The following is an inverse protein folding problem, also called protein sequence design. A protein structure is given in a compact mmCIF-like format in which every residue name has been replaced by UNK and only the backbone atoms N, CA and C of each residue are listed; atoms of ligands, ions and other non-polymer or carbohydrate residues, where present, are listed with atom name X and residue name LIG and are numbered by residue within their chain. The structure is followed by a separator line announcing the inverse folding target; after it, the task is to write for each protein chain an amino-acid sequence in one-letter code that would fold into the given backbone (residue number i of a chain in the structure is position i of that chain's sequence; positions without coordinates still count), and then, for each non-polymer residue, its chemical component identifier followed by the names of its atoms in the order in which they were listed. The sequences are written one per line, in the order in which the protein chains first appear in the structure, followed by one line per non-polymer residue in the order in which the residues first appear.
data_IF_107599995384
#
_entry.id   IF_107599995384
#
_cell.length_a   1.000
_cell.length_b   1.000
_cell.length_c   1.000
_cell.angle_alpha   90.00
_cell.angle_beta   90.00
_cell.angle_gamma   90.00
#
_symmetry.space_group_name_H-M   'P 1'
#
loop_
_entity.id
_entity.type
_entity.pdbx_description
1 polymer ?
#
# COMPACT_ATOMS: atom_id res chain seq x y z
N UNK A 1 -54.56 18.45 39.99
CA UNK A 1 -54.80 19.38 38.35
C UNK A 1 -53.16 19.66 38.94
N UNK A 2 -53.15 19.62 37.77
CA UNK A 2 -51.77 20.41 36.60
C UNK A 2 -50.90 20.22 37.14
N UNK A 3 -50.13 19.16 36.23
CA UNK A 3 -48.80 19.27 34.94
C UNK A 3 -47.57 20.70 35.17
N UNK A 4 -46.74 20.34 35.18
CA UNK A 4 -45.50 20.41 34.61
C UNK A 4 -44.66 19.55 34.01
N UNK A 5 -44.41 19.76 32.47
CA UNK A 5 -43.03 18.77 32.18
C UNK A 5 -42.40 19.68 31.78
N UNK A 6 -40.83 19.39 31.97
CA UNK A 6 -39.91 20.20 31.52
C UNK A 6 -38.44 19.58 30.49
N UNK A 7 -38.40 20.03 29.80
CA UNK A 7 -38.19 19.26 28.77
C UNK A 7 -36.28 18.89 28.57
N UNK A 8 -35.80 18.24 27.80
CA UNK A 8 -34.18 17.61 27.41
C UNK A 8 -33.57 18.93 27.12
N UNK A 9 -32.48 18.88 27.17
CA UNK A 9 -31.49 19.18 26.17
C UNK A 9 -30.30 18.06 26.20
N UNK A 10 -30.15 17.41 24.63
CA UNK A 10 -29.38 16.51 24.84
C UNK A 10 -28.01 17.33 24.09
N UNK A 11 -27.18 17.48 24.54
CA UNK A 11 -25.52 17.89 24.37
C UNK A 11 -24.83 17.27 23.34
N UNK A 12 -25.67 17.06 21.93
CA UNK A 12 -24.87 16.25 20.72
C UNK A 12 -23.40 17.07 20.54
N UNK A 13 -22.60 16.81 20.82
CA UNK A 13 -21.27 17.68 20.34
C UNK A 13 -20.85 16.63 18.83
N UNK A 14 -21.15 17.34 17.85
CA UNK A 14 -21.17 17.13 16.62
C UNK A 14 -19.70 17.74 15.86
N UNK A 15 -18.45 16.72 16.09
CA UNK A 15 -17.31 16.41 15.59
C UNK A 15 -17.77 16.35 13.87
N UNK A 16 -17.82 17.68 13.20
CA UNK A 16 -17.56 17.84 11.98
C UNK A 16 -16.10 17.95 11.43
N UNK A 17 -15.70 16.92 10.87
CA UNK A 17 -14.32 16.14 10.57
C UNK A 17 -14.67 17.30 8.75
N UNK A 18 -14.62 18.44 8.62
CA UNK A 18 -14.76 18.96 7.40
C UNK A 18 -13.42 18.04 6.67
N UNK A 19 -14.00 16.85 5.67
CA UNK A 19 -13.00 16.37 4.59
C UNK A 19 -12.78 17.94 3.86
N UNK A 20 -12.18 18.14 3.67
CA UNK A 20 -11.44 19.57 2.81
C UNK A 20 -11.04 18.56 1.24
N UNK A 21 -12.19 18.45 0.57
CA UNK A 21 -11.72 17.54 -0.65
C UNK A 21 -11.12 18.89 -1.63
N UNK A 22 -9.90 19.02 -1.34
CA UNK A 22 -9.45 20.04 -2.80
C UNK A 22 -9.92 19.45 -4.20
N UNK A 23 -10.09 20.33 -4.99
CA UNK A 23 -10.01 19.70 -6.53
C UNK A 23 -9.14 18.94 -7.25
N UNK A 24 -9.20 18.06 -7.69
CA UNK A 24 -8.00 17.51 -8.31
C UNK A 24 -7.47 18.47 -9.32
N UNK A 25 -6.04 18.25 -9.09
CA UNK A 25 -5.08 19.34 -10.06
C UNK A 25 -4.34 18.44 -11.12
N UNK A 26 -5.19 18.23 -11.95
CA UNK A 26 -3.98 16.91 -12.57
C UNK A 26 -2.61 17.21 -13.15
N UNK A 27 -2.01 18.42 -13.16
CA UNK A 27 -0.57 18.76 -13.11
C UNK A 27 0.10 18.20 -12.03
N UNK A 28 -0.23 17.56 -10.92
CA UNK A 28 0.09 17.38 -9.91
C UNK A 28 -0.26 15.82 -9.20
N UNK A 29 -1.46 15.63 -9.46
CA UNK A 29 -2.23 14.74 -8.71
C UNK A 29 -1.73 13.31 -9.33
N UNK A 30 -1.82 12.44 -9.00
CA UNK A 30 -1.18 10.88 -9.36
C UNK A 30 -2.39 9.79 -9.76
N UNK A 31 -2.85 9.35 -11.07
CA UNK A 31 -3.84 8.84 -11.19
C UNK A 31 -3.25 7.01 -11.46
N UNK A 32 -3.23 6.03 -10.54
CA UNK A 32 -3.22 5.14 -9.99
C UNK A 32 -3.92 3.86 -11.20
N UNK A 33 -3.44 3.50 -11.90
CA UNK A 33 -4.46 1.72 -12.06
C UNK A 33 -3.64 0.41 -12.54
N UNK A 34 -3.89 -0.21 -11.61
CA UNK A 34 -2.81 -1.69 -11.03
C UNK A 34 -3.47 -2.43 -11.17
N UNK A 35 -2.72 -3.53 -11.34
CA UNK A 35 -3.57 -5.11 -11.71
C UNK A 35 -2.62 -6.06 -11.31
N UNK A 36 -2.86 -6.84 -10.52
CA UNK A 36 -2.17 -8.35 -10.33
C UNK A 36 -2.98 -9.55 -10.06
N UNK A 37 -2.56 -10.48 -10.70
CA UNK A 37 -3.37 -12.20 -10.81
C UNK A 37 -2.37 -12.78 -9.82
N UNK A 38 -2.89 -12.86 -8.46
CA UNK A 38 -1.66 -13.50 -7.82
C UNK A 38 -2.17 -14.92 -7.19
N UNK A 39 -2.86 -15.54 -8.37
CA UNK A 39 -2.41 -17.47 -8.93
C UNK A 39 -1.21 -17.06 -9.50
N UNK A 40 -0.89 -16.31 -9.74
CA UNK A 40 0.54 -16.07 -10.64
C UNK A 40 0.90 -17.09 -12.00
N UNK A 41 -0.36 -17.34 -12.34
CA UNK A 41 -0.80 -18.32 -13.61
C UNK A 41 -1.05 -17.38 -14.84
N UNK A 42 -1.15 -16.18 -14.47
CA UNK A 42 -1.49 -14.98 -15.62
C UNK A 42 -1.01 -13.93 -15.47
N UNK A 43 0.46 -13.86 -14.92
CA UNK A 43 1.49 -12.84 -14.74
C UNK A 43 1.65 -11.70 -16.15
N UNK A 44 1.84 -12.63 -17.11
CA UNK A 44 1.56 -11.58 -18.46
C UNK A 44 0.50 -10.52 -18.54
N UNK A 45 -0.79 -10.27 -17.96
CA UNK A 45 -1.47 -9.63 -17.85
C UNK A 45 -1.69 -9.01 -16.84
N UNK A 46 -0.48 -8.85 -16.39
CA UNK A 46 -0.28 -7.34 -14.99
C UNK A 46 -0.34 -6.70 -15.47
N UNK A 47 -0.15 -5.43 -14.61
CA UNK A 47 0.03 -3.91 -15.20
C UNK A 47 0.52 -2.96 -13.83
N UNK A 48 1.45 -1.95 -14.05
CA UNK A 48 1.01 -0.85 -12.92
C UNK A 48 0.74 0.26 -14.44
N UNK A 49 0.24 1.37 -14.42
CA UNK A 49 0.00 2.55 -14.61
C UNK A 49 -0.04 3.49 -13.68
N UNK A 50 0.63 4.39 -14.24
CA UNK A 50 0.58 5.44 -13.34
C UNK A 50 0.89 7.27 -13.84
N UNK A 51 -0.07 8.07 -13.94
CA UNK A 51 -0.66 9.25 -14.39
C UNK A 51 -0.01 10.38 -13.70
N UNK A 52 0.32 11.10 -14.19
CA UNK A 52 0.68 12.54 -13.68
C UNK A 52 1.00 13.57 -14.92
N UNK A 53 0.11 15.11 -14.91
CA UNK A 53 -0.10 15.74 -16.34
C UNK A 53 0.14 14.90 -17.20
N UNK A 54 0.83 15.55 -18.33
CA UNK A 54 0.88 14.45 -19.69
C UNK A 54 1.57 13.20 -19.68
N UNK A 55 1.98 12.88 -18.37
CA UNK A 55 2.98 12.16 -18.67
C UNK A 55 2.34 10.34 -17.59
N UNK A 56 2.07 9.65 -19.26
CA UNK A 56 1.27 8.26 -18.72
C UNK A 56 2.23 7.37 -18.51
N UNK A 57 2.79 6.56 -17.91
CA UNK A 57 3.76 5.17 -17.72
C UNK A 57 2.54 3.89 -17.50
N UNK A 58 2.63 3.17 -18.25
CA UNK A 58 2.24 1.75 -18.01
C UNK A 58 2.99 0.86 -18.30
N UNK A 59 3.27 -0.13 -17.90
CA UNK A 59 4.10 -1.02 -17.54
C UNK A 59 4.15 -2.22 -17.15
N UNK A 60 4.67 -3.38 -17.43
CA UNK A 60 4.46 -4.89 -16.76
C UNK A 60 5.71 -5.54 -16.81
N UNK A 61 5.26 -6.99 -16.40
CA UNK A 61 6.82 -7.67 -16.29
C UNK A 61 7.55 -7.83 -17.82
N UNK A 62 8.89 -7.47 -18.17
CA UNK A 62 9.55 -8.39 -19.09
C UNK A 62 10.42 -9.39 -18.98
N UNK A 63 10.06 -10.27 -19.23
CA UNK A 63 10.60 -11.80 -19.04
C UNK A 63 12.42 -12.02 -19.95
N UNK A 64 12.44 -10.81 -20.72
CA UNK A 64 13.76 -11.40 -21.21
C UNK A 64 14.49 -10.17 -20.85
N UNK A 65 14.17 -9.34 -20.19
CA UNK A 65 15.02 -8.30 -19.08
C UNK A 65 15.20 -9.19 -17.93
N UNK A 66 14.09 -9.96 -17.26
CA UNK A 66 13.79 -10.24 -15.82
C UNK A 66 13.37 -8.50 -15.06
N UNK A 67 13.13 -7.52 -15.74
CA UNK A 67 12.91 -6.42 -15.24
C UNK A 67 11.47 -6.04 -15.63
N UNK A 68 11.09 -4.41 -15.38
CA UNK A 68 10.33 -3.70 -16.16
C UNK A 68 10.30 -3.62 -17.07
N UNK A 69 9.55 -3.85 -18.34
CA UNK A 69 9.30 -3.52 -19.59
C UNK A 69 9.54 -1.81 -19.97
N UNK A 70 9.41 -0.85 -19.32
CA UNK A 70 9.06 0.69 -19.77
C UNK A 70 9.97 0.86 -18.77
N UNK A 71 10.41 0.58 -17.75
CA UNK A 71 11.74 0.84 -16.69
C UNK A 71 11.21 1.58 -15.79
N UNK A 72 9.42 1.65 -15.81
CA UNK A 72 8.81 2.48 -14.94
C UNK A 72 8.91 2.69 -13.29
N UNK A 73 9.71 1.40 -12.95
CA UNK A 73 10.10 1.32 -11.50
C UNK A 73 11.24 2.34 -11.31
N UNK A 74 12.04 2.95 -12.50
CA UNK A 74 13.05 4.20 -11.67
C UNK A 74 12.27 5.38 -11.93
N UNK A 75 11.30 5.32 -13.21
CA UNK A 75 10.14 6.71 -13.74
C UNK A 75 9.69 7.26 -12.30
N UNK A 76 8.81 6.10 -11.62
CA UNK A 76 7.62 6.25 -10.67
C UNK A 76 8.72 6.85 -9.37
N UNK A 77 10.17 7.03 -9.20
CA UNK A 77 10.62 7.60 -8.78
C UNK A 77 10.52 9.35 -8.29
N UNK A 78 9.62 9.77 -9.37
CA UNK A 78 9.18 10.68 -9.16
C UNK A 78 7.83 10.74 -8.14
N UNK A 79 7.32 10.03 -8.67
CA UNK A 79 6.34 9.78 -7.44
C UNK A 79 6.36 9.50 -6.09
N UNK A 80 6.88 8.21 -6.06
CA UNK A 80 7.24 7.78 -4.82
C UNK A 80 8.01 8.41 -3.85
N UNK A 81 8.80 9.57 -4.62
CA UNK A 81 9.08 10.55 -3.30
C UNK A 81 9.05 11.94 -3.57
N UNK A 82 8.86 13.25 -2.83
CA UNK A 82 9.11 14.20 -3.17
C UNK A 82 10.03 14.77 -3.34
N UNK A 83 10.32 15.89 -4.19
CA UNK A 83 11.43 16.63 -4.77
C UNK A 83 12.37 17.37 -3.56
N UNK A 84 13.10 17.45 -3.69
CA UNK A 84 14.18 16.69 -4.60
C UNK A 84 14.43 15.61 -4.54
N UNK A 85 14.28 14.70 -5.84
CA UNK A 85 13.61 13.26 -5.40
C UNK A 85 14.70 12.18 -5.33
N UNK A 86 16.53 13.11 -5.24
CA UNK A 86 17.42 12.59 -4.84
C UNK A 86 17.87 12.42 -3.49
N UNK A 87 16.75 13.45 -2.35
CA UNK A 87 16.73 13.26 -1.38
C UNK A 87 16.10 12.11 -0.42
N UNK A 88 15.29 10.89 -1.52
CA UNK A 88 14.53 10.27 -1.63
C UNK A 88 13.52 10.49 -0.13
N UNK A 89 12.85 11.37 0.18
CA UNK A 89 12.54 11.81 1.25
C UNK A 89 10.66 10.87 0.90
N UNK A 90 9.94 10.43 1.38
CA UNK A 90 9.16 9.34 0.76
C UNK A 90 7.91 10.01 0.60
N UNK A 91 7.11 10.04 -0.31
CA UNK A 91 5.77 11.15 -0.63
C UNK A 91 4.38 10.20 -0.46
N UNK A 92 4.52 8.92 -0.23
CA UNK A 92 3.51 8.04 0.25
C UNK A 92 4.05 6.82 0.92
N UNK A 93 3.43 5.75 1.59
CA UNK A 93 3.56 4.92 2.53
C UNK A 93 4.81 3.85 1.90
N UNK A 94 5.73 2.82 2.41
CA UNK A 94 6.32 2.58 1.81
C UNK A 94 5.85 0.97 1.86
N UNK A 95 4.47 0.78 1.78
CA UNK A 95 3.99 -0.95 1.86
C UNK A 95 3.41 -0.65 0.23
N UNK A 96 2.48 0.35 0.15
CA UNK A 96 2.07 0.95 -1.08
C UNK A 96 2.60 1.03 -2.09
N UNK A 97 3.63 1.86 -2.26
CA UNK A 97 4.78 2.25 -3.43
C UNK A 97 5.05 0.71 -3.53
N UNK A 98 5.39 -0.38 -2.44
CA UNK A 98 6.64 -1.51 -2.66
C UNK A 98 4.95 -2.55 -3.32
N UNK A 99 3.58 -2.74 -3.04
CA UNK A 99 2.66 -3.45 -3.90
C UNK A 99 2.54 -3.49 -5.04
N UNK A 100 2.58 -1.70 -6.02
CA UNK A 100 2.80 -1.79 -7.14
C UNK A 100 3.70 -2.26 -7.72
N UNK A 101 5.29 -2.50 -7.29
CA UNK A 101 6.53 -3.30 -7.70
C UNK A 101 6.03 -5.00 -8.22
N UNK A 102 5.10 -5.75 -7.62
CA UNK A 102 4.84 -6.72 -8.13
C UNK A 102 4.45 -6.72 -9.20
N UNK A 103 3.53 -6.10 -9.69
CA UNK A 103 2.99 -6.62 -11.24
C UNK A 103 3.72 -6.35 -12.26
N UNK A 104 5.23 -5.53 -12.05
CA UNK A 104 5.86 -5.49 -12.83
C UNK A 104 7.47 -6.39 -12.40
N UNK A 105 7.41 -7.10 -11.55
CA UNK A 105 8.70 -7.75 -11.31
C UNK A 105 8.35 -9.72 -11.35
N UNK A 106 9.28 -9.75 -11.51
CA UNK A 106 9.37 -11.46 -11.71
C UNK A 106 8.38 -11.98 -10.75
N UNK A 107 7.34 -13.20 -10.71
CA UNK A 107 6.06 -13.09 -10.01
C UNK A 107 7.32 -14.26 -8.81
N UNK A 108 8.41 -14.74 -8.68
CA UNK A 108 9.25 -15.22 -7.75
C UNK A 108 9.24 -14.20 -6.87
N UNK A 109 8.93 -12.66 -7.33
CA UNK A 109 9.38 -11.89 -6.12
C UNK A 109 8.08 -11.95 -4.94
N UNK A 110 7.03 -11.86 -5.97
CA UNK A 110 5.56 -12.19 -5.12
C UNK A 110 5.55 -13.05 -3.73
N UNK A 111 6.03 -14.56 -4.20
CA UNK A 111 6.53 -15.77 -3.51
C UNK A 111 7.72 -15.37 -2.60
N UNK A 112 8.50 -14.79 -2.69
CA UNK A 112 9.63 -14.91 -1.57
C UNK A 112 9.31 -13.95 -0.51
N UNK A 113 8.35 -12.63 -1.49
CA UNK A 113 7.67 -12.05 0.02
C UNK A 113 7.08 -12.98 0.47
N UNK A 114 6.20 -13.57 0.53
CA UNK A 114 4.77 -14.10 0.82
C UNK A 114 4.16 -13.14 0.66
N UNK A 115 3.66 -12.57 -0.74
CA UNK A 115 2.76 -11.35 -0.37
C UNK A 115 1.34 -12.53 -0.20
N UNK A 116 0.58 -11.78 0.40
CA UNK A 116 -1.02 -12.66 0.40
C UNK A 116 -1.92 -11.51 0.65
N UNK A 117 -2.88 -11.53 -0.04
CA UNK A 117 -4.09 -11.13 -0.21
C UNK A 117 -5.50 -11.92 0.04
N UNK A 118 -5.78 -10.95 1.11
CA UNK A 118 -7.59 -11.90 1.80
C UNK A 118 -8.94 -10.55 1.92
N UNK A 119 -9.94 -10.90 1.55
CA UNK A 119 -10.87 -10.24 2.25
C UNK A 119 -11.88 -10.83 2.99
N UNK A 120 -12.05 -10.19 3.86
CA UNK A 120 -13.21 -10.61 4.72
C UNK A 120 -13.95 -9.56 5.36
N UNK A 121 -15.33 -10.08 5.14
CA UNK A 121 -16.66 -8.57 5.44
C UNK A 121 -16.38 -7.46 4.54
N UNK A 122 -15.91 -7.48 3.31
CA UNK A 122 -14.94 -6.39 2.10
C UNK A 122 -14.58 -5.92 2.65
N UNK A 123 -13.52 -5.97 3.76
CA UNK A 123 -12.58 -5.42 4.27
C UNK A 123 -11.34 -6.06 3.01
N UNK A 124 -10.19 -5.37 2.65
CA UNK A 124 -9.38 -6.01 1.54
C UNK A 124 -8.10 -5.81 2.35
N UNK A 125 -6.98 -7.15 2.73
CA UNK A 125 -6.07 -6.86 3.77
C UNK A 125 -4.84 -7.49 2.78
N UNK A 126 -3.59 -6.52 2.24
CA UNK A 126 -2.78 -7.50 1.59
C UNK A 126 -1.67 -6.83 3.17
N UNK A 127 -0.61 -8.30 2.75
CA UNK A 127 0.37 -8.67 3.49
C UNK A 127 1.61 -9.02 2.85
N UNK A 128 2.80 -8.71 3.13
CA UNK A 128 3.90 -8.94 2.49
C UNK A 128 5.12 -8.60 3.57
N UNK A 129 6.51 -9.52 3.52
CA UNK A 129 7.47 -8.94 4.06
C UNK A 129 8.43 -8.60 3.18
N UNK A 130 9.28 -7.52 3.06
CA UNK A 130 10.28 -6.86 2.20
C UNK A 130 11.48 -6.63 3.22
N UNK A 131 12.75 -7.32 2.45
CA UNK A 131 13.76 -6.98 3.44
C UNK A 131 13.64 -7.56 4.73
N UNK A 132 14.37 -6.07 5.61
CA UNK A 132 13.90 -6.14 7.15
C UNK A 132 12.21 -6.16 7.89
N UNK A 133 11.65 -5.63 6.74
CA UNK A 133 10.42 -5.05 7.27
C UNK A 133 9.24 -6.11 6.62
N UNK A 134 8.24 -5.95 7.22
CA UNK A 134 6.89 -6.25 7.11
C UNK A 134 5.66 -5.35 7.33
N UNK A 135 5.00 -5.37 6.19
CA UNK A 135 4.08 -4.47 5.72
C UNK A 135 2.39 -5.46 5.88
N UNK A 136 1.53 -4.20 5.89
CA UNK A 136 0.24 -4.44 5.66
C UNK A 136 -0.36 -3.20 5.66
N UNK A 137 -1.72 -3.90 4.37
CA UNK A 137 -2.39 -2.77 3.77
C UNK A 137 -3.36 -2.97 4.27
N UNK A 138 -4.54 -2.19 4.72
CA UNK A 138 -6.11 -3.02 4.99
C UNK A 138 -6.92 -0.96 4.59
N UNK A 139 -8.08 -2.09 3.96
CA UNK A 139 -9.00 -1.14 3.00
C UNK A 139 -10.41 -0.78 4.40
N UNK A 140 -11.15 0.15 4.44
CA UNK A 140 -12.65 0.09 4.97
C UNK A 140 -13.21 -0.80 4.39
N UNK A 141 -14.40 -1.34 4.91
CA UNK A 141 -15.46 -2.65 4.41
C UNK A 141 -15.65 -2.36 3.21
N UNK A 142 -16.06 -0.81 2.45
CA UNK A 142 -16.39 -0.62 0.92
C UNK A 142 -14.71 -0.92 0.15
N UNK A 143 -13.18 -1.14 0.62
CA UNK A 143 -12.75 -1.35 -0.08
C UNK A 143 -11.82 -0.05 -0.58
N UNK A 144 -12.06 0.82 0.10
CA UNK A 144 -11.41 2.26 0.17
C UNK A 144 -10.02 1.82 0.80
N UNK A 145 -8.68 2.28 0.36
CA UNK A 145 -7.83 2.64 0.90
C UNK A 145 -7.49 3.97 1.51
N UNK A 146 -7.02 3.94 2.42
CA UNK A 146 -6.65 5.74 3.05
C UNK A 146 -4.93 5.52 2.71
N UNK A 147 -4.46 6.78 2.29
CA UNK A 147 -3.13 6.59 1.81
C UNK A 147 -2.77 7.17 3.54
N UNK A 148 -3.11 7.79 4.09
CA UNK A 148 -2.65 8.32 5.52
C UNK A 148 -2.65 7.43 6.79
N UNK A 149 -3.28 6.20 6.72
CA UNK A 149 -3.61 5.68 7.93
C UNK A 149 -4.36 3.89 7.81
N UNK A 150 -4.47 3.62 5.88
CA UNK A 150 -4.60 2.61 6.27
C UNK A 150 -3.10 1.73 4.94
N UNK A 151 -2.00 1.78 5.05
CA UNK A 151 -0.79 1.43 5.82
C UNK A 151 -0.21 1.12 7.33
N UNK A 152 0.61 0.04 7.50
CA UNK A 152 1.15 -0.04 8.59
C UNK A 152 2.44 -1.23 8.66
N UNK A 153 3.72 -0.65 8.96
CA UNK A 153 5.24 -1.45 9.05
C UNK A 153 5.35 -2.16 9.98
N UNK A 154 5.87 -3.06 10.31
CA UNK A 154 7.00 -3.26 11.34
C UNK A 154 8.31 -3.32 10.77
N UNK A 155 9.17 -2.81 11.85
CA UNK A 155 10.45 -2.58 10.80
C UNK A 155 11.27 -3.72 12.04
N UNK A 156 12.44 -4.19 11.35
CA UNK A 156 13.20 -4.95 11.76
C UNK A 156 12.35 -6.61 12.33
N UNK A 157 11.82 -7.13 11.33
CA UNK A 157 11.51 -8.27 11.36
C UNK A 157 12.06 -9.57 10.69
N UNK A 158 13.37 -9.52 10.38
CA UNK A 158 13.97 -10.33 9.21
C UNK A 158 15.67 -9.99 9.68
N UNK A 159 16.37 -10.39 9.67
CA UNK A 159 17.61 -10.19 9.69
C UNK A 159 18.69 -10.44 8.26
N UNK A 160 19.78 -10.28 7.92
CA UNK A 160 19.89 -10.13 6.52
C UNK A 160 21.35 -11.37 6.99
N UNK A 161 20.81 -12.45 6.03
CA UNK A 161 21.82 -13.40 5.76
C UNK A 161 22.00 -13.65 4.39
N UNK A 162 23.17 -13.64 4.11
CA UNK A 162 23.94 -13.78 2.67
C UNK A 162 23.02 -12.57 1.84
N UNK A 163 23.13 -13.12 0.73
CA UNK A 163 22.15 -12.25 -0.09
C UNK A 163 20.24 -11.99 0.04
N UNK A 164 20.48 -13.29 0.99
CA UNK A 164 18.37 -13.09 1.30
C UNK A 164 18.08 -12.84 2.85
N UNK A 165 17.21 -12.98 3.41
CA UNK A 165 16.55 -12.23 4.49
C UNK A 165 15.86 -13.75 5.39
N UNK A 166 16.49 -13.68 6.58
CA UNK A 166 15.33 -14.57 7.63
C UNK A 166 14.87 -14.54 8.58
N UNK A 167 13.79 -14.59 9.11
CA UNK A 167 12.35 -14.37 10.11
C UNK A 167 13.53 -14.57 11.75
N UNK A 168 13.18 -13.28 12.33
CA UNK A 168 13.59 -13.21 13.57
C UNK A 168 12.82 -14.52 14.32
N UNK A 169 13.65 -14.86 15.07
CA UNK A 169 12.87 -16.12 15.75
C UNK A 169 11.63 -15.95 16.82
N UNK A 170 11.52 -14.00 17.31
CA UNK A 170 10.24 -13.93 18.17
C UNK A 170 9.39 -14.27 17.32
N UNK A 171 9.40 -13.25 15.85
CA UNK A 171 8.12 -13.23 15.05
C UNK A 171 7.94 -14.75 13.94
N UNK A 172 8.77 -15.48 14.42
CA UNK A 172 8.42 -16.53 13.25
C UNK A 172 7.45 -17.83 14.03
N UNK A 173 6.29 -18.73 13.26
CA UNK A 173 4.97 -18.98 13.54
C UNK A 173 5.87 -20.27 14.47
N UNK A 174 4.94 -20.98 15.39
CA UNK A 174 5.77 -22.34 16.22
C UNK A 174 5.73 -23.78 14.55
N UNK A 175 7.37 -23.67 14.73
CA UNK A 175 7.46 -25.01 14.02
C UNK A 175 7.73 -24.32 12.82
N UNK A 176 8.06 -23.26 12.25
CA UNK A 176 8.06 -22.44 11.07
C UNK A 176 9.30 -22.59 10.50
N UNK A 177 9.82 -22.03 9.26
CA UNK A 177 11.16 -22.19 9.04
C UNK A 177 11.54 -20.71 8.71
N UNK A 178 12.42 -20.27 9.23
CA UNK A 178 13.35 -18.83 9.45
C UNK A 178 13.28 -18.77 7.96
N UNK A 179 13.80 -19.21 7.14
CA UNK A 179 14.35 -19.07 5.64
C UNK A 179 12.53 -18.81 4.73
N UNK A 180 11.65 -19.09 5.26
CA UNK A 180 10.18 -18.99 4.64
C UNK A 180 9.51 -17.84 5.02
N UNK A 181 9.39 -16.71 4.27
CA UNK A 181 8.34 -15.37 4.56
C UNK A 181 7.05 -15.65 5.07
N UNK A 182 6.50 -16.52 4.73
CA UNK A 182 5.28 -17.26 4.65
C UNK A 182 5.13 -17.43 6.12
N UNK A 183 5.88 -18.17 6.73
CA UNK A 183 5.61 -18.44 8.04
C UNK A 183 6.27 -17.46 9.26
N UNK A 184 6.29 -16.12 8.77
CA UNK A 184 5.90 -14.96 9.41
C UNK A 184 4.90 -15.13 10.57
N UNK A 185 4.54 -14.79 11.82
CA UNK A 185 3.12 -14.96 12.68
C UNK A 185 3.07 -13.28 12.67
N UNK A 186 2.26 -13.12 11.83
CA UNK A 186 1.54 -11.70 12.25
C UNK A 186 0.81 -11.50 13.28
N UNK A 187 0.63 -12.24 14.50
CA UNK A 187 -0.07 -12.00 15.48
C UNK A 187 0.80 -11.16 16.25
N UNK A 188 2.15 -11.28 16.07
CA UNK A 188 3.52 -11.15 17.29
C UNK A 188 4.10 -9.76 16.59
N UNK A 189 3.42 -9.37 15.45
CA UNK A 189 3.96 -8.20 14.85
C UNK A 189 3.87 -6.97 15.25
N UNK A 190 4.67 -6.14 15.54
CA UNK A 190 4.50 -4.50 16.24
C UNK A 190 4.27 -3.56 14.92
N UNK A 191 3.00 -3.92 14.35
CA UNK A 191 2.79 -2.75 13.55
C UNK A 191 2.75 -1.48 13.77
N UNK A 192 3.07 -0.49 13.49
CA UNK A 192 3.19 0.62 13.38
C UNK A 192 2.69 1.31 12.69
N UNK A 193 2.57 2.81 12.14
CA UNK A 193 1.98 3.44 10.71
C UNK A 193 3.03 4.11 10.14
N UNK A 194 2.59 3.52 9.29
CA UNK A 194 3.64 3.38 7.30
C UNK A 194 3.11 4.92 7.03
N UNK A 195 3.63 5.57 6.60
CA UNK A 195 3.70 7.25 6.33
C UNK A 195 4.63 7.82 5.47
N UNK A 196 4.09 8.87 4.79
CA UNK A 196 5.46 9.72 4.06
C UNK A 196 6.13 10.70 5.17
N UNK A 197 7.20 10.68 4.64
CA UNK A 197 8.45 11.65 5.03
C UNK A 197 8.09 12.73 5.66
N UNK A 198 7.90 13.18 7.00
CA UNK A 198 7.45 14.67 7.81
C UNK A 198 8.32 15.63 7.14
N UNK A 199 9.04 15.69 6.33
CA UNK A 199 10.34 16.68 6.10
C UNK A 199 10.11 16.52 4.40
N UNK A 200 8.70 15.62 3.58
CA UNK A 200 9.06 15.78 2.50
C UNK A 200 8.00 17.43 2.23
N UNK A 201 8.57 17.45 0.84
CA UNK A 201 8.38 19.09 0.35
C UNK A 201 7.04 18.82 0.19
N UNK A 202 6.13 17.51 -0.25
CA UNK A 202 4.75 17.26 0.11
C UNK A 202 4.74 15.92 -0.40
N UNK A 203 3.50 15.50 0.20
CA UNK A 203 3.11 14.29 0.10
C UNK A 203 1.98 14.00 -0.48
N UNK A 204 1.48 12.34 -1.16
CA UNK A 204 -0.20 12.28 -1.64
C UNK A 204 -0.81 11.71 0.06
N UNK A 205 -2.31 12.50 -0.78
CA UNK A 205 -3.14 11.95 0.12
C UNK A 205 -4.68 11.61 -0.67
N UNK A 206 -5.58 10.96 -0.34
CA UNK A 206 -6.78 10.69 -0.45
C UNK A 206 -6.77 9.17 -0.60
N UNK A 207 -8.27 8.23 -1.27
CA UNK A 207 -8.29 7.03 -1.09
C UNK A 207 -8.14 6.50 -2.63
N UNK A 208 -7.81 5.36 -2.36
CA UNK A 208 -7.63 4.54 -3.95
C UNK A 208 -8.69 3.51 -3.32
N UNK A 209 -9.35 2.92 -4.64
CA UNK A 209 -9.97 1.88 -4.68
C UNK A 209 -9.26 0.59 -4.88
N UNK A 210 -9.23 -0.44 -3.82
CA UNK A 210 -8.73 -1.62 -3.95
C UNK A 210 -9.77 -2.45 -4.48
N UNK A 211 -9.97 -3.85 -4.99
CA UNK A 211 -11.03 -4.77 -5.05
C UNK A 211 -9.91 -5.67 -5.25
N UNK A 212 -11.00 -7.39 -4.61
CA UNK A 212 -10.45 -8.42 -5.00
C UNK A 212 -11.19 -9.41 -5.16
N UNK A 213 -10.76 -10.24 -6.52
CA UNK A 213 -12.09 -10.99 -6.81
C UNK A 213 -11.33 -12.15 -7.80
N UNK A 214 -11.46 -13.37 -7.69
CA UNK A 214 -10.84 -14.51 -8.43
C UNK A 214 -9.32 -14.34 -8.22
N UNK A 215 -8.38 -14.44 -7.43
CA UNK A 215 -7.65 -14.05 -6.96
C UNK A 215 -6.57 -12.82 -8.09
N UNK A 216 -7.31 -11.83 -8.36
CA UNK A 216 -6.45 -10.48 -9.01
C UNK A 216 -7.44 -9.40 -7.94
N UNK A 217 -5.90 -8.82 -7.81
CA UNK A 217 -6.19 -7.56 -7.27
C UNK A 217 -6.04 -6.06 -8.05
N UNK A 218 -6.86 -5.55 -8.02
CA UNK A 218 -6.55 -4.13 -8.36
C UNK A 218 -6.84 -3.01 -7.67
N UNK A 219 -6.18 -2.10 -7.77
CA UNK A 219 -5.78 -0.48 -7.38
C UNK A 219 -6.05 0.60 -8.56
N UNK A 220 -7.24 1.27 -7.94
CA UNK A 220 -7.17 2.09 -8.97
C UNK A 220 -7.76 3.77 -8.13
N UNK A 221 -7.58 4.66 -8.21
CA UNK A 221 -7.91 6.15 -8.30
C UNK A 221 -7.12 7.51 -8.41
N UNK A 222 -6.84 8.04 -7.93
CA UNK A 222 -6.47 9.57 -8.26
C UNK A 222 -6.37 10.11 -6.46
N UNK A 223 -4.58 10.45 -6.67
CA UNK A 223 -3.58 10.84 -5.22
C UNK A 223 -3.84 11.98 -5.30
N UNK A 224 -3.87 12.86 -4.36
CA UNK A 224 -3.73 14.69 -4.56
C UNK A 224 -2.61 14.98 -3.90
N UNK A 225 -1.94 16.02 -4.81
CA UNK A 225 -0.63 16.62 -3.64
C UNK A 225 -0.81 17.45 -3.15
N UNK A 226 -0.16 16.95 -1.81
CA UNK A 226 -0.69 18.19 -0.48
C UNK A 226 0.91 18.50 -0.20
N UNK A 227 0.61 19.46 0.45
CA UNK A 227 1.58 20.32 0.99
C UNK A 227 2.18 19.99 2.61
#
# INVERSE_FOLDING_TARGET
MKKTILTRVLSALLFAVALSFAAADPATDVKIDFKMDLSLKNHEADYFTWTVGNQSVKDKFDAASGASLNGSTKAFNAVRFAEPADARKAAMPAGLRSVFLFAIADSKLAKNHALQVTKDAGVITVRFVRKTNAFELKTDNKGNFNLLTGSKIAKNVTDKKGDGFVIKPEYLKQGGDVSNMADLDWSKIPLADDAFSSDAAYHYDGNVKFTFKDNVLRITGTLSRTK
#
